data_IF_857402811979
#
_entry.id   IF_857402811979
#
_cell.length_a   1.000
_cell.length_b   1.000
_cell.length_c   1.000
_cell.angle_alpha   90.00
_cell.angle_beta   90.00
_cell.angle_gamma   90.00
#
_symmetry.space_group_name_H-M   'P 1'
#
loop_
_entity.id
_entity.type
_entity.pdbx_description
1 polymer ?
#
# COMPACT_ATOMS: atom_id res chain seq x y z
N UNK A 1 29.89 -54.07 -20.16
CA UNK A 1 29.48 -53.92 -18.94
C UNK A 1 29.82 -52.21 -18.01
N UNK A 2 31.01 -51.91 -18.50
CA UNK A 2 31.68 -50.65 -17.45
C UNK A 2 30.76 -49.61 -18.09
N UNK A 3 31.03 -49.44 -19.52
CA UNK A 3 30.53 -47.99 -20.22
C UNK A 3 29.31 -48.04 -20.08
N UNK A 4 28.18 -49.33 -19.83
CA UNK A 4 26.61 -48.93 -20.07
C UNK A 4 26.60 -48.31 -18.83
N UNK A 5 27.42 -48.90 -17.25
CA UNK A 5 26.98 -48.00 -16.11
C UNK A 5 27.32 -46.68 -16.23
N UNK A 6 28.21 -45.74 -16.81
CA UNK A 6 28.86 -44.62 -16.87
C UNK A 6 27.99 -43.93 -17.97
N UNK A 7 27.26 -44.15 -18.95
CA UNK A 7 26.28 -43.50 -19.44
C UNK A 7 25.07 -43.54 -18.74
N UNK A 8 24.75 -44.27 -18.03
CA UNK A 8 23.31 -44.21 -17.05
C UNK A 8 23.93 -42.80 -15.99
N UNK A 9 25.15 -43.40 -15.15
CA UNK A 9 25.10 -42.16 -14.26
C UNK A 9 25.51 -41.28 -15.24
N UNK A 10 25.74 -40.55 -15.90
CA UNK A 10 25.92 -39.76 -16.79
C UNK A 10 24.21 -38.90 -16.95
N UNK A 11 23.66 -39.80 -17.55
CA UNK A 11 22.15 -39.51 -17.95
C UNK A 11 21.30 -39.41 -16.59
N UNK A 12 21.26 -40.08 -15.96
CA UNK A 12 21.01 -39.48 -14.02
C UNK A 12 21.24 -38.18 -13.40
N UNK A 13 23.06 -38.12 -13.94
CA UNK A 13 23.22 -36.64 -13.34
C UNK A 13 22.60 -35.79 -14.23
N UNK A 14 22.44 -35.58 -15.35
CA UNK A 14 22.10 -34.71 -16.06
C UNK A 14 20.70 -34.10 -15.97
N UNK A 15 19.68 -35.38 -15.49
CA UNK A 15 18.61 -35.47 -14.96
C UNK A 15 18.28 -34.35 -13.75
N UNK A 16 19.53 -34.91 -12.99
CA UNK A 16 18.91 -34.33 -11.68
C UNK A 16 19.71 -32.83 -11.75
N UNK A 17 20.39 -32.06 -12.73
CA UNK A 17 20.92 -30.57 -12.89
C UNK A 17 19.52 -30.31 -13.45
N UNK A 18 18.97 -30.61 -14.36
CA UNK A 18 17.79 -29.91 -15.12
C UNK A 18 16.73 -29.66 -14.07
N UNK A 19 16.23 -30.00 -12.84
CA UNK A 19 15.55 -29.70 -12.49
C UNK A 19 15.87 -28.92 -10.92
N UNK A 20 16.84 -28.19 -11.03
CA UNK A 20 17.70 -27.08 -9.49
C UNK A 20 17.19 -25.89 -10.56
N UNK A 21 17.07 -26.11 -12.15
CA UNK A 21 16.77 -24.76 -12.74
C UNK A 21 15.58 -24.00 -12.81
N UNK A 22 14.60 -25.07 -11.96
CA UNK A 22 13.15 -24.30 -12.14
C UNK A 22 12.85 -23.54 -11.19
N UNK A 23 13.58 -22.13 -10.74
CA UNK A 23 13.15 -21.52 -9.70
C UNK A 23 11.42 -21.07 -10.47
N UNK A 24 10.57 -21.41 -8.87
CA UNK A 24 9.44 -20.81 -9.57
C UNK A 24 8.84 -19.61 -9.86
N UNK A 25 8.85 -19.12 -10.52
CA UNK A 25 8.08 -17.78 -10.92
C UNK A 25 7.17 -17.53 -10.01
N UNK A 26 6.94 -16.94 -9.02
CA UNK A 26 6.19 -16.09 -7.88
C UNK A 26 4.80 -15.66 -8.70
N UNK A 27 3.80 -16.33 -8.71
CA UNK A 27 2.19 -16.03 -9.00
C UNK A 27 1.75 -14.66 -8.71
N UNK A 28 1.17 -13.73 -9.46
CA UNK A 28 0.77 -12.41 -9.48
C UNK A 28 0.36 -12.51 -7.63
N UNK A 29 -0.43 -13.66 -7.33
CA UNK A 29 -1.27 -13.30 -5.83
C UNK A 29 -0.65 -13.51 -4.82
N UNK A 30 0.88 -14.29 -5.11
CA UNK A 30 1.95 -14.58 -4.55
C UNK A 30 2.78 -12.95 -4.40
N UNK A 31 3.10 -12.33 -5.25
CA UNK A 31 3.37 -11.07 -5.12
C UNK A 31 2.29 -9.94 -4.35
N UNK A 32 1.11 -10.04 -5.22
CA UNK A 32 0.31 -9.46 -3.86
C UNK A 32 0.22 -9.50 -2.36
N UNK A 33 0.57 -10.72 -1.93
CA UNK A 33 0.57 -11.15 -0.88
C UNK A 33 1.70 -10.58 -0.28
N UNK A 34 2.70 -10.69 -0.92
CA UNK A 34 4.04 -10.06 -0.17
C UNK A 34 4.15 -9.06 0.02
N UNK A 35 3.63 -7.82 -1.22
CA UNK A 35 3.71 -6.81 -0.80
C UNK A 35 2.88 -6.09 0.23
N UNK A 36 1.50 -7.18 0.52
CA UNK A 36 0.43 -6.25 1.12
C UNK A 36 1.29 -7.01 2.59
N UNK A 37 1.42 -7.96 2.66
CA UNK A 37 2.12 -8.33 4.27
C UNK A 37 3.42 -8.03 4.75
N UNK A 38 4.05 -6.99 3.70
CA UNK A 38 5.21 -6.68 4.16
C UNK A 38 5.84 -6.07 5.40
N UNK A 39 6.55 -5.88 6.43
CA UNK A 39 7.44 -5.66 7.36
C UNK A 39 7.26 -4.26 6.84
N UNK A 40 6.29 -3.54 7.59
CA UNK A 40 6.79 -1.90 7.61
C UNK A 40 7.04 -0.91 9.02
N UNK A 41 7.55 -2.24 10.14
CA UNK A 41 7.83 -1.55 11.18
C UNK A 41 6.58 -0.97 11.94
N UNK A 42 6.50 -1.32 13.58
CA UNK A 42 5.81 -0.75 14.39
C UNK A 42 5.16 0.57 14.37
N UNK A 43 5.75 1.45 13.97
CA UNK A 43 5.45 2.71 13.80
C UNK A 43 5.93 3.50 12.54
N UNK A 44 5.66 4.71 12.28
CA UNK A 44 6.43 5.54 11.34
C UNK A 44 5.77 7.43 11.43
N UNK A 45 6.63 8.09 11.71
CA UNK A 45 6.50 9.33 11.38
C UNK A 45 7.31 9.99 9.94
N UNK A 46 5.99 10.40 9.69
CA UNK A 46 6.67 11.31 8.00
C UNK A 46 6.10 12.89 8.06
N UNK A 47 6.97 14.15 7.68
CA UNK A 47 6.78 15.27 7.41
C UNK A 47 6.67 14.89 5.46
N UNK A 48 5.64 15.39 5.25
CA UNK A 48 5.37 15.61 3.78
C UNK A 48 4.75 16.99 3.27
N UNK A 49 5.11 17.36 2.09
CA UNK A 49 4.59 18.26 1.48
C UNK A 49 3.66 17.33 0.04
N UNK A 50 2.47 18.33 -0.19
CA UNK A 50 1.93 18.12 -0.76
C UNK A 50 1.10 19.31 -1.67
N UNK A 51 1.87 18.86 -3.34
CA UNK A 51 1.43 20.28 -4.33
C UNK A 51 0.22 19.93 -5.26
N UNK A 52 -0.96 20.71 -4.87
CA UNK A 52 -1.95 20.59 -5.95
C UNK A 52 -1.69 21.57 -7.08
N UNK A 53 -1.59 21.24 -8.50
CA UNK A 53 -1.42 22.00 -9.64
C UNK A 53 -3.34 21.82 -10.05
N UNK A 54 -3.59 22.37 -10.46
CA UNK A 54 -4.88 22.65 -11.86
C UNK A 54 -4.44 22.54 -12.76
N UNK A 55 -5.32 22.54 -14.02
CA UNK A 55 -5.23 22.23 -15.11
C UNK A 55 -4.74 23.76 -15.89
N UNK A 56 -5.41 24.92 -15.40
CA UNK A 56 -4.89 26.07 -15.62
C UNK A 56 -3.10 26.31 -15.39
N UNK A 57 -2.15 25.40 -14.53
CA UNK A 57 -0.70 24.90 -13.55
C UNK A 57 -1.05 26.45 -12.50
N UNK A 58 -2.12 26.43 -11.93
CA UNK A 58 -1.85 26.94 -10.62
C UNK A 58 -1.69 25.80 -9.62
N UNK A 59 -0.87 26.83 -8.70
CA UNK A 59 -0.32 25.40 -7.47
C UNK A 59 -0.20 25.95 -6.53
N UNK A 60 -0.95 25.40 -5.59
CA UNK A 60 -0.89 25.36 -4.02
C UNK A 60 -0.30 24.33 -3.26
N UNK A 61 0.27 24.60 -2.43
CA UNK A 61 1.24 23.86 -1.39
C UNK A 61 1.02 23.56 -0.34
N UNK A 62 0.73 22.66 0.27
CA UNK A 62 0.70 21.91 1.58
C UNK A 62 1.44 21.40 2.71
N UNK A 63 1.57 21.03 3.77
CA UNK A 63 2.05 20.69 4.67
C UNK A 63 1.99 19.80 5.57
N UNK A 64 1.92 19.09 5.72
CA UNK A 64 1.06 18.12 6.88
C UNK A 64 2.70 17.02 7.87
N UNK A 65 1.65 16.50 8.73
CA UNK A 65 2.39 15.16 9.61
C UNK A 65 1.77 14.36 9.24
N UNK A 66 2.17 12.94 9.40
CA UNK A 66 1.93 11.72 8.94
C UNK A 66 2.55 10.70 10.24
N UNK A 67 1.34 10.16 10.93
CA UNK A 67 1.81 9.00 11.99
C UNK A 67 0.87 7.80 11.97
N UNK A 68 1.96 6.72 12.05
CA UNK A 68 1.19 5.52 11.79
C UNK A 68 2.00 4.36 13.03
N UNK A 69 1.02 3.92 13.56
CA UNK A 69 1.52 2.90 14.45
C UNK A 69 0.52 1.67 14.31
N UNK A 70 1.02 0.65 14.36
CA UNK A 70 0.55 -0.93 14.56
C UNK A 70 0.51 -1.46 15.57
N UNK A 71 -0.28 -1.43 16.74
CA UNK A 71 -0.37 -1.98 17.77
C UNK A 71 -0.73 -3.90 18.23
N UNK A 72 -0.70 -4.19 16.69
CA UNK A 72 -1.42 -5.27 16.84
C UNK A 72 -2.76 -5.86 16.32
N UNK A 73 -3.56 -4.94 16.88
CA UNK A 73 -4.59 -5.48 17.03
C UNK A 73 -5.30 -4.32 15.65
N UNK A 74 -4.94 -3.05 15.77
CA UNK A 74 -5.21 -2.22 15.52
C UNK A 74 -4.00 -1.39 14.33
N UNK A 75 -4.31 -0.72 12.97
CA UNK A 75 -3.59 0.27 12.59
C UNK A 75 -3.84 1.44 12.48
N UNK A 76 -3.16 2.09 13.28
CA UNK A 76 -3.80 3.55 13.51
C UNK A 76 -3.08 4.47 12.12
N UNK A 77 -3.82 5.45 11.49
CA UNK A 77 -2.70 6.57 10.47
C UNK A 77 -3.54 7.68 11.00
N UNK A 78 -2.68 8.74 11.19
CA UNK A 78 -3.37 10.11 11.66
C UNK A 78 -2.24 11.19 10.43
N UNK A 79 -2.91 11.76 10.07
CA UNK A 79 -2.33 12.64 9.04
C UNK A 79 -2.90 14.03 9.87
N UNK A 80 -2.38 15.16 9.90
CA UNK A 80 -2.40 16.76 10.29
C UNK A 80 -1.53 17.69 9.39
N UNK A 81 -2.45 18.21 8.83
CA UNK A 81 -1.44 19.38 7.88
C UNK A 81 -1.70 20.56 8.92
N UNK A 82 -0.02 21.19 8.84
CA UNK A 82 0.38 21.97 9.31
C UNK A 82 0.36 22.91 8.63
N UNK A 83 0.37 23.82 7.32
CA UNK A 83 0.44 24.36 6.31
C UNK A 83 -0.53 24.70 5.00
N UNK A 84 -0.73 25.46 4.24
CA UNK A 84 -0.93 26.82 4.69
C UNK A 84 -2.56 27.46 5.96
N UNK A 85 -2.17 28.27 6.20
CA UNK A 85 -3.47 28.58 7.43
C UNK A 85 -4.87 28.31 7.39
N UNK A 86 -5.31 28.10 6.22
CA UNK A 86 -6.46 27.97 5.69
C UNK A 86 -6.98 26.21 5.97
N UNK A 87 -5.91 25.42 6.08
CA UNK A 87 -5.93 24.18 6.16
C UNK A 87 -5.14 23.65 7.51
N UNK A 88 -4.12 24.87 8.11
CA UNK A 88 -3.84 24.40 9.05
C UNK A 88 -4.89 23.44 10.45
N UNK A 89 -4.48 22.28 10.73
CA UNK A 89 -5.20 21.92 11.86
C UNK A 89 -6.44 20.78 11.17
N UNK A 90 -6.76 20.67 9.97
CA UNK A 90 -6.98 19.66 9.43
C UNK A 90 -6.82 18.80 9.79
N UNK A 91 -7.29 17.44 10.59
CA UNK A 91 -6.81 15.72 10.57
C UNK A 91 -7.66 14.66 9.96
N UNK A 92 -6.93 13.86 9.58
CA UNK A 92 -7.47 12.80 9.08
C UNK A 92 -7.26 11.65 9.89
N UNK A 93 -7.67 10.98 10.24
CA UNK A 93 -7.97 9.49 11.05
C UNK A 93 -7.94 8.65 10.33
N UNK A 94 -7.88 7.34 10.44
CA UNK A 94 -7.74 5.96 9.78
C UNK A 94 -7.55 5.06 11.04
N UNK A 95 -8.75 4.12 11.01
CA UNK A 95 -8.57 3.26 12.09
C UNK A 95 -8.89 1.79 11.13
N UNK A 96 -7.66 0.87 11.18
CA UNK A 96 -8.04 -0.74 10.78
C UNK A 96 -7.93 -1.52 11.47
N UNK A 97 -9.00 -2.27 11.75
CA UNK A 97 -9.49 -3.49 12.68
C UNK A 97 -8.24 -4.58 11.88
N UNK A 98 -7.61 -4.94 12.46
CA UNK A 98 -7.20 -6.36 11.75
C UNK A 98 -7.98 -7.45 11.86
N UNK A 99 -8.43 -8.12 13.02
CA UNK A 99 -9.36 -9.01 13.42
C UNK A 99 -11.16 -9.00 12.54
N UNK A 100 -11.46 -7.57 12.53
CA UNK A 100 -12.40 -7.68 11.46
C UNK A 100 -12.75 -7.14 10.24
N UNK A 101 -11.12 -6.80 9.99
CA UNK A 101 -11.01 -6.16 8.67
C UNK A 101 -12.01 -4.68 8.51
N UNK A 102 -12.39 -4.37 9.38
CA UNK A 102 -13.12 -3.10 9.42
C UNK A 102 -12.66 -1.89 9.31
N UNK A 103 -12.87 -0.90 8.41
CA UNK A 103 -11.87 0.31 8.43
C UNK A 103 -12.38 1.51 8.60
N UNK A 104 -12.47 2.11 9.79
CA UNK A 104 -13.11 3.84 9.99
C UNK A 104 -12.22 5.18 9.74
N UNK A 105 -13.00 6.10 9.08
CA UNK A 105 -12.42 7.17 8.85
C UNK A 105 -12.99 8.19 9.14
N UNK A 106 -12.17 9.52 9.61
CA UNK A 106 -12.83 10.56 10.56
C UNK A 106 -12.04 11.63 9.77
N UNK A 107 -12.34 12.80 9.73
CA UNK A 107 -11.74 13.79 9.05
C UNK A 107 -12.69 15.06 10.40
N UNK A 108 -11.33 15.43 10.80
CA UNK A 108 -12.04 16.87 11.58
C UNK A 108 -11.71 18.11 11.00
N UNK A 109 -12.51 19.16 10.84
CA UNK A 109 -12.38 20.35 10.17
C UNK A 109 -12.16 20.93 11.84
N UNK A 110 -10.94 22.10 11.71
CA UNK A 110 -10.94 22.82 13.01
C UNK A 110 -11.73 23.86 12.80
N UNK A 111 -11.73 24.83 11.39
CA UNK A 111 -12.83 26.22 11.01
C UNK A 111 -14.29 25.45 11.60
N UNK A 112 -14.82 24.01 11.46
CA UNK A 112 -15.77 23.67 12.40
C UNK A 112 -16.09 23.35 13.48
N UNK A 113 -14.97 23.12 14.47
CA UNK A 113 -14.77 22.12 15.14
C UNK A 113 -15.32 20.79 15.52
N UNK A 114 -15.25 20.54 14.72
CA UNK A 114 -16.46 19.38 13.86
C UNK A 114 -16.04 17.89 13.68
N UNK A 115 -15.37 17.04 13.97
CA UNK A 115 -15.60 15.85 13.58
C UNK A 115 -16.64 14.91 12.74
N UNK A 116 -16.10 14.50 11.73
CA UNK A 116 -17.00 13.64 10.61
C UNK A 116 -16.37 12.76 10.28
N UNK A 117 -17.59 11.29 10.56
CA UNK A 117 -17.22 9.97 9.58
C UNK A 117 -17.15 10.10 8.11
N UNK A 118 -16.50 8.92 6.97
CA UNK A 118 -16.69 9.34 6.28
C UNK A 118 -16.72 7.78 5.84
N UNK A 119 -18.09 7.63 5.05
CA UNK A 119 -19.62 6.84 5.47
C UNK A 119 -18.78 5.98 4.21
N UNK A 120 -19.12 4.68 3.34
CA UNK A 120 -18.40 4.16 2.08
C UNK A 120 -18.95 5.10 0.99
N UNK A 121 -20.09 5.65 1.03
CA UNK A 121 -20.55 6.49 0.00
C UNK A 121 -20.32 7.80 -0.17
N UNK A 122 -19.37 8.03 0.74
CA UNK A 122 -17.98 9.16 0.36
C UNK A 122 -16.82 8.75 0.33
N UNK A 123 -16.52 7.14 0.18
CA UNK A 123 -14.88 6.84 -0.10
C UNK A 123 -14.74 7.56 -1.95
N UNK A 124 -15.04 7.33 -2.82
CA UNK A 124 -14.66 7.84 -3.59
C UNK A 124 -14.93 9.81 -4.03
N UNK A 125 -15.14 10.15 -3.22
CA UNK A 125 -15.30 11.48 -2.77
C UNK A 125 -13.44 12.14 -2.62
N UNK A 126 -13.24 13.07 -3.46
CA UNK A 126 -12.11 14.09 -3.33
C UNK A 126 -11.98 13.97 -2.04
N UNK A 127 -10.17 13.53 -1.46
CA UNK A 127 -9.90 13.81 -0.55
C UNK A 127 -9.24 15.33 -0.37
N UNK A 128 -9.79 16.08 1.07
CA UNK A 128 -9.24 17.62 0.88
C UNK A 128 -9.26 18.33 -0.51
N UNK A 129 -9.69 18.16 -1.13
CA UNK A 129 -9.83 18.83 -2.63
C UNK A 129 -8.42 18.61 -3.80
N UNK A 130 -7.59 17.20 -2.85
CA UNK A 130 -6.78 16.45 -3.91
C UNK A 130 -7.25 16.08 -5.31
N UNK A 131 -6.66 14.96 -5.85
CA UNK A 131 -6.88 14.26 -7.24
C UNK A 131 -7.17 12.46 -6.24
N UNK A 132 -6.54 12.60 -4.76
CA UNK A 132 -6.98 11.08 -3.99
C UNK A 132 -8.07 11.14 -3.59
N UNK A 133 -8.81 10.06 -3.87
CA UNK A 133 -10.09 10.03 -3.12
C UNK A 133 -9.52 9.49 -1.76
N UNK A 134 -10.93 9.87 -0.24
CA UNK A 134 -10.65 8.74 0.80
C UNK A 134 -10.14 7.62 0.92
N UNK A 135 -10.90 7.19 -0.19
CA UNK A 135 -10.69 5.29 -0.37
C UNK A 135 -8.81 5.50 -0.55
N UNK A 136 -8.20 6.27 -1.35
CA UNK A 136 -6.96 6.05 -1.39
C UNK A 136 -6.23 6.38 -0.16
N UNK A 137 -6.51 6.60 0.65
CA UNK A 137 -6.36 6.84 1.80
C UNK A 137 -5.98 5.99 2.99
N UNK A 138 -6.44 4.92 2.77
CA UNK A 138 -6.11 3.51 3.25
C UNK A 138 -5.48 2.01 2.61
N UNK A 139 -5.38 1.50 3.40
CA UNK A 139 -4.93 0.05 2.69
C UNK A 139 -6.26 -0.46 1.98
N UNK A 140 -6.30 -1.42 0.84
CA UNK A 140 -7.20 -1.92 0.08
C UNK A 140 -7.37 -3.55 0.59
N UNK A 141 -7.65 -3.99 0.96
CA UNK A 141 -8.20 -5.41 1.26
C UNK A 141 -7.37 -6.41 0.08
N UNK A 142 -6.60 -7.40 0.11
CA UNK A 142 -6.41 -7.91 -0.71
C UNK A 142 -7.36 -8.79 -1.54
N UNK A 143 -8.56 -9.34 -0.88
CA UNK A 143 -9.56 -9.87 -1.65
C UNK A 143 -10.52 -9.58 -2.32
N UNK A 144 -10.45 -8.16 -2.33
CA UNK A 144 -11.32 -7.03 -3.32
C UNK A 144 -10.63 -7.22 -4.67
N UNK A 145 -9.46 -7.42 -4.84
CA UNK A 145 -9.00 -7.82 -6.36
C UNK A 145 -8.22 -8.83 -7.14
N UNK A 146 -8.65 -8.96 -8.16
CA UNK A 146 -7.89 -9.75 -9.06
C UNK A 146 -6.57 -9.35 -9.31
N UNK A 147 -5.65 -10.46 -9.17
CA UNK A 147 -4.07 -9.84 -9.68
C UNK A 147 -3.45 -10.37 -10.82
N UNK A 148 -2.82 -9.58 -11.62
CA UNK A 148 -1.86 -10.40 -13.19
C UNK A 148 -0.95 -10.13 -13.24
N UNK A 149 0.25 -10.89 -13.21
CA UNK A 149 1.54 -10.21 -13.77
C UNK A 149 1.22 -9.64 -15.22
N UNK A 150 1.58 -8.32 -15.51
CA UNK A 150 1.65 -7.62 -16.98
C UNK A 150 3.12 -7.79 -16.83
N UNK A 151 3.71 -8.07 -18.48
CA UNK A 151 5.16 -8.16 -19.22
C UNK A 151 6.15 -7.36 -18.06
N UNK A 152 7.22 -8.78 -17.31
CA UNK A 152 8.04 -7.68 -17.05
C UNK A 152 9.13 -7.16 -17.91
N UNK A 153 8.45 -5.56 -16.95
CA UNK A 153 9.77 -4.40 -17.71
C UNK A 153 10.95 -4.84 -17.12
N UNK A 154 11.58 -5.42 -17.77
CA UNK A 154 13.41 -4.90 -17.46
C UNK A 154 13.46 -3.68 -17.27
N UNK A 155 13.61 -2.79 -16.16
CA UNK A 155 14.59 -1.80 -15.81
C UNK A 155 15.90 -2.22 -16.17
N UNK A 156 16.83 -1.58 -17.09
CA UNK A 156 18.16 -1.18 -17.61
C UNK A 156 18.73 -0.73 -16.57
#
# INVERSE_FOLDING_TARGET
>A
MRATYFIICFFVFLFSVVQLASGELLSADDVAYRVYHRDVGRDMQMTGTMELISSRGQKRRREYKSLRLDDGNWRKVLIRFTAPADIAGTGFLVLENIETGTTEQHLYLPALKRTRRIVTSQQGRKFVNSDFTYENMHRQPLENWSYKLDKKTQYM
#
